data_IF_230543923821
#
_entry.id   IF_230543923821
#
_cell.length_a   1.000
_cell.length_b   1.000
_cell.length_c   1.000
_cell.angle_alpha   90.00
_cell.angle_beta   90.00
_cell.angle_gamma   90.00
#
_symmetry.space_group_name_H-M   'P 1'
#
loop_
_entity.id
_entity.type
_entity.pdbx_description
1 polymer ?
#
# COMPACT_ATOMS: atom_id res chain seq x y z
N UNK A 1 5.57 14.44 -32.29
CA UNK A 1 4.94 13.96 -31.06
C UNK A 1 6.28 12.79 -30.11
N UNK A 2 6.31 13.22 -28.65
CA UNK A 2 6.82 11.90 -27.66
C UNK A 2 6.62 12.45 -26.36
N UNK A 3 5.62 12.74 -25.86
CA UNK A 3 5.04 12.44 -24.53
C UNK A 3 6.39 12.46 -23.49
N UNK A 4 7.09 13.74 -22.88
CA UNK A 4 7.96 13.95 -22.32
C UNK A 4 7.86 15.21 -21.23
N UNK A 5 6.81 15.23 -20.10
CA UNK A 5 6.96 16.04 -18.95
C UNK A 5 5.63 16.01 -18.49
N UNK A 6 5.26 14.91 -17.72
CA UNK A 6 4.28 14.88 -16.45
C UNK A 6 4.83 14.56 -15.35
N UNK A 7 5.99 15.17 -15.09
CA UNK A 7 6.54 14.13 -13.95
C UNK A 7 6.91 15.27 -13.05
N UNK A 8 5.73 16.54 -12.75
CA UNK A 8 5.92 17.29 -11.67
C UNK A 8 4.77 17.39 -10.95
N UNK A 9 4.08 16.26 -10.56
CA UNK A 9 2.90 16.55 -9.65
C UNK A 9 4.20 16.24 -8.24
N UNK A 10 4.43 17.83 -7.67
CA UNK A 10 4.73 17.86 -5.99
C UNK A 10 3.89 16.69 -5.21
N UNK A 11 4.88 15.40 -5.25
CA UNK A 11 3.61 14.58 -4.15
C UNK A 11 3.50 14.78 -2.79
N UNK A 12 2.58 15.93 -2.86
CA UNK A 12 2.46 16.29 -1.20
C UNK A 12 1.04 14.79 -1.21
N UNK A 13 1.88 14.00 -0.43
CA UNK A 13 1.60 12.59 0.25
C UNK A 13 0.48 13.23 1.00
N UNK A 14 -1.07 13.27 0.59
CA UNK A 14 -1.85 13.30 2.28
C UNK A 14 -2.06 12.47 2.97
N UNK A 15 -1.88 13.21 4.39
CA UNK A 15 -1.65 12.62 5.38
C UNK A 15 -2.39 11.18 5.61
N UNK A 16 -3.71 11.19 5.17
CA UNK A 16 -3.89 9.84 4.97
C UNK A 16 -3.15 8.31 4.28
N UNK A 17 -2.59 8.78 3.22
CA UNK A 17 -1.84 7.74 2.60
C UNK A 17 -0.28 7.69 3.59
N UNK A 18 -0.22 8.55 4.16
CA UNK A 18 0.85 8.42 5.19
C UNK A 18 0.62 7.78 5.96
N UNK A 19 -0.35 8.05 7.43
CA UNK A 19 -1.19 7.44 8.12
C UNK A 19 -1.68 5.83 7.37
N UNK A 20 -2.12 5.40 5.98
CA UNK A 20 -2.54 3.85 5.69
C UNK A 20 -0.90 3.35 5.70
N UNK A 21 0.11 4.43 5.24
CA UNK A 21 1.13 3.49 5.13
C UNK A 21 1.81 3.17 6.23
N UNK A 22 1.70 3.81 7.35
CA UNK A 22 2.21 3.35 8.85
C UNK A 22 1.41 2.73 9.83
N UNK A 23 0.32 2.32 9.51
CA UNK A 23 -0.46 1.45 9.81
C UNK A 23 -0.03 -0.03 8.98
N UNK A 24 -0.20 0.25 7.71
CA UNK A 24 0.59 -1.15 6.96
C UNK A 24 1.81 -1.81 7.58
N UNK A 25 2.66 -0.66 8.11
CA UNK A 25 4.69 -1.01 9.02
C UNK A 25 3.76 -1.64 9.77
N UNK A 26 2.89 -1.14 10.46
CA UNK A 26 2.88 -1.52 12.17
C UNK A 26 1.79 -3.04 12.16
N UNK A 27 0.69 -3.11 11.04
CA UNK A 27 0.25 -4.54 11.27
C UNK A 27 0.61 -5.47 10.16
N UNK A 28 1.49 -5.35 9.58
CA UNK A 28 2.03 -5.90 8.27
C UNK A 28 3.67 -6.31 8.48
N UNK A 29 3.40 -7.46 7.72
CA UNK A 29 4.74 -8.68 8.25
C UNK A 29 5.72 -8.07 7.38
N UNK A 30 6.85 -8.03 7.50
CA UNK A 30 8.35 -8.17 6.75
C UNK A 30 7.82 -9.11 5.85
N UNK A 31 8.11 -8.84 4.65
CA UNK A 31 8.29 -10.02 3.63
C UNK A 31 10.33 -9.94 3.73
N UNK A 32 10.61 -11.32 3.59
CA UNK A 32 12.04 -11.66 3.31
C UNK A 32 11.68 -11.62 1.92
N UNK A 33 12.33 -11.24 0.80
CA UNK A 33 13.16 -11.29 -0.15
C UNK A 33 14.20 -12.36 -0.52
N UNK A 34 13.88 -13.77 -0.08
CA UNK A 34 14.15 -14.61 -0.11
C UNK A 34 15.35 -14.45 -1.26
N UNK A 35 16.82 -14.72 -1.05
CA UNK A 35 18.03 -14.18 -2.07
C UNK A 35 18.65 -13.42 -1.73
N UNK A 36 19.95 -13.95 -0.99
CA UNK A 36 21.29 -13.28 -0.80
C UNK A 36 21.60 -11.89 0.28
N UNK A 37 21.72 -12.83 1.32
CA UNK A 37 22.83 -12.12 2.36
C UNK A 37 23.68 -11.47 1.88
N UNK A 38 23.77 -10.07 1.69
CA UNK A 38 24.42 -9.02 1.59
C UNK A 38 23.89 -7.54 2.01
N UNK A 39 24.00 -7.05 2.60
CA UNK A 39 24.04 -5.23 3.03
C UNK A 39 21.93 -5.11 2.58
N UNK A 40 21.77 -4.64 3.44
CA UNK A 40 20.24 -3.64 3.46
C UNK A 40 19.63 -3.29 2.24
N UNK A 41 18.69 -3.86 2.31
CA UNK A 41 17.83 -4.18 0.88
C UNK A 41 16.83 -4.05 1.61
N UNK A 42 15.39 -3.10 1.19
CA UNK A 42 14.32 -3.14 2.16
C UNK A 42 13.32 -4.29 2.17
N UNK A 43 13.37 -4.71 3.31
CA UNK A 43 12.15 -5.39 3.65
C UNK A 43 11.13 -4.57 3.04
N UNK A 44 10.08 -5.82 2.03
CA UNK A 44 8.91 -4.88 1.52
C UNK A 44 8.25 -5.60 2.43
N UNK A 45 7.25 -5.05 3.31
CA UNK A 45 5.75 -4.81 4.39
C UNK A 45 4.65 -5.27 3.46
N UNK A 46 3.64 -6.65 3.88
CA UNK A 46 3.06 -7.19 3.21
C UNK A 46 1.84 -7.46 4.47
N UNK A 47 0.77 -6.96 3.63
CA UNK A 47 -0.93 -7.14 4.97
C UNK A 47 -1.89 -7.57 4.02
N UNK A 48 -2.46 -8.46 4.90
CA UNK A 48 -3.90 -8.38 3.98
C UNK A 48 -5.30 -7.39 4.30
N UNK A 49 -5.71 -7.20 3.32
CA UNK A 49 -6.79 -6.29 3.08
C UNK A 49 -7.76 -6.61 4.03
N UNK A 50 -8.38 -7.71 4.57
CA UNK A 50 -8.97 -7.88 5.74
C UNK A 50 -8.71 -7.38 6.87
N UNK A 51 -7.62 -7.94 7.70
CA UNK A 51 -6.99 -6.84 8.57
C UNK A 51 -6.66 -5.54 8.44
N UNK A 52 -6.31 -5.23 7.20
CA UNK A 52 -6.07 -3.73 7.08
C UNK A 52 -7.94 -3.25 6.81
N UNK A 53 -8.49 -3.83 6.76
CA UNK A 53 -10.12 -3.41 6.41
C UNK A 53 -10.54 -2.98 7.88
N UNK A 54 -10.71 -4.42 8.91
CA UNK A 54 -11.06 -4.68 10.28
C UNK A 54 -10.51 -3.50 11.09
N UNK A 55 -8.87 -3.16 10.63
CA UNK A 55 -8.73 -2.36 11.43
C UNK A 55 -9.13 -0.75 11.45
N UNK A 56 -9.63 -0.67 9.87
CA UNK A 56 -10.07 0.98 9.56
C UNK A 56 -11.25 0.76 9.76
N UNK A 57 -12.41 -0.10 9.81
CA UNK A 57 -13.79 -0.17 9.89
C UNK A 57 -14.35 0.75 11.03
N UNK A 58 -13.52 0.29 12.31
CA UNK A 58 -13.71 1.37 13.01
C UNK A 58 -13.52 2.66 12.98
N UNK A 59 -12.91 3.33 12.48
CA UNK A 59 -11.87 4.86 12.26
C UNK A 59 -12.51 5.39 10.96
N UNK A 60 -12.66 4.93 9.59
CA UNK A 60 -13.51 5.35 8.48
C UNK A 60 -13.63 4.70 7.66
N UNK A 61 -14.50 4.64 6.74
CA UNK A 61 -15.13 3.78 5.14
C UNK A 61 -14.34 4.01 4.24
N UNK A 62 -13.58 5.21 4.18
CA UNK A 62 -12.15 5.55 3.32
C UNK A 62 -11.59 4.49 2.81
N UNK A 63 -11.10 3.64 3.31
CA UNK A 63 -9.96 3.20 3.33
C UNK A 63 -9.77 2.71 1.73
N UNK A 64 -10.39 1.86 1.07
CA UNK A 64 -10.24 1.81 -0.65
C UNK A 64 -10.23 3.21 -1.06
N UNK A 65 -10.48 4.21 -1.20
CA UNK A 65 -10.16 5.63 -1.60
C UNK A 65 -8.76 5.89 -0.88
N UNK A 66 -8.07 6.19 -0.04
CA UNK A 66 -6.99 5.74 0.60
C UNK A 66 -5.99 4.61 -0.24
N UNK A 67 -6.08 4.16 -0.18
CA UNK A 67 -5.73 2.36 -1.38
C UNK A 67 -4.68 2.99 -2.17
N UNK A 68 -5.84 3.32 -3.37
CA UNK A 68 -5.97 3.92 -4.54
C UNK A 68 -5.26 5.13 -4.64
N UNK A 69 -5.40 6.14 -3.71
CA UNK A 69 -4.75 6.78 -4.02
C UNK A 69 -3.11 6.68 -3.90
N UNK A 70 -2.54 6.13 -2.35
CA UNK A 70 -1.86 5.52 -2.77
C UNK A 70 -1.24 4.34 -3.63
N UNK A 71 -1.78 3.68 -4.32
CA UNK A 71 -1.33 2.73 -5.58
C UNK A 71 -0.75 4.12 -6.91
N UNK A 72 -1.96 5.12 -7.16
CA UNK A 72 -1.48 6.17 -7.67
C UNK A 72 -0.44 6.73 -7.59
N UNK A 73 0.46 6.53 -6.51
CA UNK A 73 1.69 7.33 -6.30
C UNK A 73 2.65 6.02 -5.99
N UNK A 74 2.09 5.14 -6.68
CA UNK A 74 3.36 3.89 -6.53
C UNK A 74 3.96 3.62 -5.17
N UNK A 75 3.02 4.29 -3.66
CA UNK A 75 3.53 3.53 -2.58
C UNK A 75 2.95 2.18 -1.88
N UNK A 76 1.73 1.76 -2.54
CA UNK A 76 1.67 0.51 -2.33
C UNK A 76 0.99 -0.15 -3.49
N UNK A 77 1.36 -1.39 -3.55
CA UNK A 77 1.03 -2.55 -4.66
C UNK A 77 -0.32 -3.56 -4.26
N UNK A 78 -1.02 -4.32 -4.44
CA UNK A 78 -1.76 -4.79 -4.34
C UNK A 78 -2.14 -6.09 -5.27
N UNK A 79 -3.14 -7.25 -5.30
CA UNK A 79 -3.10 -7.93 -6.74
C UNK A 79 -4.93 -7.35 -7.05
N UNK A 80 -5.74 -7.27 -8.39
CA UNK A 80 -6.56 -6.71 -8.51
C UNK A 80 -6.54 -5.23 -8.84
N UNK A 81 -7.86 -4.80 -9.45
CA UNK A 81 -7.79 -3.84 -9.65
C UNK A 81 -9.04 -2.82 -8.72
N UNK A 82 -9.83 -3.46 -8.19
CA UNK A 82 -10.35 -3.41 -7.02
C UNK A 82 -10.72 -4.19 -5.82
N UNK A 83 -10.48 -3.75 -4.69
CA UNK A 83 -10.98 -5.10 -3.52
C UNK A 83 -11.97 -4.69 -2.99
N UNK A 84 -13.01 -5.55 -2.61
CA UNK A 84 -14.80 -5.97 -2.09
C UNK A 84 -14.54 -6.73 -0.83
N UNK A 85 -14.43 -5.80 -0.03
CA UNK A 85 -15.12 -6.65 1.59
C UNK A 85 -15.80 -7.77 1.67
N UNK A 86 -15.60 -9.06 1.89
CA UNK A 86 -15.89 -10.32 1.86
C UNK A 86 -15.71 -11.28 0.90
N UNK A 87 -14.91 -10.71 -0.28
CA UNK A 87 -14.73 -11.34 -1.18
C UNK A 87 -12.83 -11.38 -1.26
N UNK A 88 -12.17 -10.19 -1.05
CA UNK A 88 -11.29 -10.02 -1.35
C UNK A 88 -10.10 -9.48 0.09
N UNK A 89 -10.92 -10.20 1.17
CA UNK A 89 -10.28 -9.84 2.14
C UNK A 89 -8.18 -10.36 2.48
N UNK A 90 -9.03 -11.36 1.83
CA UNK A 90 -7.48 -12.57 1.37
C UNK A 90 -5.89 -11.72 0.78
N UNK A 91 -6.69 -10.59 0.09
CA UNK A 91 -5.70 -10.08 -1.08
C UNK A 91 -4.10 -9.43 0.02
N UNK A 92 -3.38 -9.77 -1.07
CA UNK A 92 -2.25 -9.26 0.16
C UNK A 92 -1.68 -7.73 -0.36
N UNK A 93 -1.46 -6.74 0.62
CA UNK A 93 -1.18 -5.27 0.07
C UNK A 93 0.14 -5.63 0.42
N UNK A 94 1.21 -5.30 -0.65
CA UNK A 94 2.24 -4.85 -0.53
C UNK A 94 2.74 -3.30 -0.56
N UNK A 95 3.84 -2.93 0.85
CA UNK A 95 3.71 -1.62 0.70
C UNK A 95 5.02 -1.74 -0.13
N UNK A 96 5.64 -0.59 -1.14
CA UNK A 96 6.54 0.01 -2.39
C UNK A 96 7.23 1.23 -1.51
N UNK A 97 8.26 0.84 -0.58
CA UNK A 97 9.14 1.54 -0.22
C UNK A 97 10.58 1.75 -0.50
#
# INVERSE_FOLDING_TARGET
MTEQRGKDAHTHISREVEELCEVIRNIGEPRDKDGDGSGSKGRDITVEFGKLFEHYVTISNKLVGILLRARKQRLVDFEGEMLWQGKDDHAVITLLQ
#
